data_IF_906639183060
#
_entry.id   IF_906639183060
#
_cell.length_a   1.000
_cell.length_b   1.000
_cell.length_c   1.000
_cell.angle_alpha   90.00
_cell.angle_beta   90.00
_cell.angle_gamma   90.00
#
_symmetry.space_group_name_H-M   'P 1'
#
loop_
_entity.id
_entity.type
_entity.pdbx_description
1 polymer ?
#
# COMPACT_ATOMS: atom_id res chain seq x y z
N UNK A 1 -0.90 13.75 -12.02
CA UNK A 1 -2.46 13.98 -11.29
C UNK A 1 -2.98 15.30 -12.02
N UNK A 2 -2.63 16.65 -12.91
CA UNK A 2 -3.58 17.40 -13.49
C UNK A 2 -3.91 16.76 -14.69
N UNK A 3 -2.63 16.40 -15.69
CA UNK A 3 -3.30 16.13 -16.96
C UNK A 3 -4.23 14.63 -16.74
N UNK A 4 -4.02 13.79 -15.52
CA UNK A 4 -5.54 12.48 -15.26
C UNK A 4 -6.67 13.32 -14.96
N UNK A 5 -6.65 14.33 -14.65
CA UNK A 5 -8.28 15.21 -14.40
C UNK A 5 -8.72 15.89 -15.31
N UNK A 6 -8.00 16.90 -16.32
CA UNK A 6 -8.23 17.23 -17.35
C UNK A 6 -8.99 16.05 -18.18
N UNK A 7 -7.96 14.70 -18.54
CA UNK A 7 -8.67 14.03 -19.61
C UNK A 7 -10.13 13.13 -19.09
N UNK A 8 -10.11 13.50 -17.68
CA UNK A 8 -11.35 12.60 -17.31
C UNK A 8 -12.40 13.98 -17.37
N UNK A 9 -12.40 15.44 -17.24
CA UNK A 9 -13.24 16.12 -17.19
C UNK A 9 -13.74 16.19 -18.73
N UNK A 10 -12.89 16.07 -19.42
CA UNK A 10 -12.33 16.22 -20.94
C UNK A 10 -13.60 15.18 -21.06
N UNK A 11 -13.16 14.11 -20.60
CA UNK A 11 -14.20 12.70 -21.36
C UNK A 11 -15.85 12.76 -20.84
N UNK A 12 -15.60 13.29 -19.24
CA UNK A 12 -16.89 13.51 -18.87
C UNK A 12 -17.82 14.52 -20.07
N UNK A 13 -17.36 15.80 -19.86
CA UNK A 13 -18.08 16.83 -20.70
C UNK A 13 -18.39 16.24 -22.12
N UNK A 14 -18.01 15.35 -22.73
CA UNK A 14 -17.69 14.58 -23.85
C UNK A 14 -19.28 13.79 -23.83
N UNK A 15 -19.28 12.94 -22.93
CA UNK A 15 -20.71 11.88 -22.43
C UNK A 15 -21.41 12.48 -22.23
N UNK A 16 -21.58 13.89 -21.73
CA UNK A 16 -22.94 14.44 -21.12
C UNK A 16 -22.84 15.15 -22.46
N UNK A 17 -22.78 15.50 -23.53
CA UNK A 17 -23.06 16.45 -24.42
C UNK A 17 -23.42 15.33 -25.53
N UNK A 18 -23.71 13.70 -25.22
CA UNK A 18 -24.02 12.95 -26.43
C UNK A 18 -23.16 12.23 -27.10
N UNK A 19 -22.04 12.37 -26.75
CA UNK A 19 -20.68 11.93 -27.90
C UNK A 19 -20.95 10.31 -27.63
N UNK A 20 -20.71 9.70 -28.05
CA UNK A 20 -20.64 7.89 -27.36
C UNK A 20 -19.38 7.09 -27.07
N UNK A 21 -18.99 6.54 -26.27
CA UNK A 21 -17.76 6.15 -25.83
C UNK A 21 -16.40 5.95 -26.99
N UNK A 22 -16.89 5.62 -28.15
CA UNK A 22 -15.86 5.06 -29.60
C UNK A 22 -15.35 6.51 -30.05
N UNK A 23 -15.91 7.65 -29.75
CA UNK A 23 -15.46 9.04 -30.23
C UNK A 23 -14.78 9.81 -28.80
N UNK A 24 -14.70 9.12 -27.91
CA UNK A 24 -13.86 9.48 -26.50
C UNK A 24 -12.44 9.10 -26.47
N UNK A 25 -12.40 7.42 -27.13
CA UNK A 25 -11.57 7.01 -26.42
C UNK A 25 -10.95 5.80 -27.95
N UNK A 26 -9.74 5.22 -27.96
CA UNK A 26 -9.22 4.23 -28.74
C UNK A 26 -10.17 2.58 -28.26
N UNK A 27 -11.03 2.00 -28.98
CA UNK A 27 -11.52 0.89 -28.66
C UNK A 27 -10.44 -0.35 -29.00
N UNK A 28 -9.45 -0.08 -29.70
CA UNK A 28 -8.23 -1.01 -29.49
C UNK A 28 -7.22 -1.31 -28.88
N UNK A 29 -7.41 -0.76 -27.49
CA UNK A 29 -6.33 -0.44 -26.90
C UNK A 29 -6.06 -1.75 -26.06
N UNK A 30 -5.41 -2.69 -26.22
CA UNK A 30 -4.95 -3.89 -24.92
C UNK A 30 -4.67 -3.45 -24.08
N UNK A 31 -5.32 -3.90 -23.00
CA UNK A 31 -4.99 -3.24 -21.59
C UNK A 31 -4.10 -4.76 -20.86
N UNK A 32 -2.92 -4.27 -20.81
CA UNK A 32 -2.19 -5.29 -20.28
C UNK A 32 -2.66 -5.31 -18.57
N UNK A 33 -3.11 -6.29 -17.94
CA UNK A 33 -3.46 -6.11 -17.07
C UNK A 33 -2.46 -7.21 -15.91
N UNK A 34 -2.51 -6.51 -14.90
CA UNK A 34 -1.42 -6.81 -14.29
C UNK A 34 -2.17 -7.33 -12.88
N UNK A 35 -2.03 -9.16 -12.36
CA UNK A 35 -2.94 -9.64 -11.03
C UNK A 35 -2.09 -8.94 -9.99
N UNK A 36 -2.74 -8.33 -8.83
CA UNK A 36 -2.08 -7.72 -7.83
C UNK A 36 -1.62 -9.37 -6.60
N UNK A 37 -0.48 -8.64 -6.26
CA UNK A 37 0.33 -9.78 -5.36
C UNK A 37 -0.54 -10.06 -4.48
N UNK A 38 -0.85 -11.36 -3.89
CA UNK A 38 -1.98 -11.28 -2.52
C UNK A 38 -1.15 -11.65 -1.48
N UNK A 39 -1.86 -11.03 -0.30
CA UNK A 39 -1.48 -11.70 1.21
C UNK A 39 -1.28 -13.21 0.92
N UNK A 40 -0.33 -13.83 1.73
CA UNK A 40 -0.92 -15.43 2.54
C UNK A 40 -1.99 -14.93 3.58
N UNK A 41 -2.96 -16.00 3.37
CA UNK A 41 -3.97 -16.48 4.46
C UNK A 41 -3.57 -17.48 5.12
N UNK A 42 -3.76 -17.63 6.42
CA UNK A 42 -3.52 -18.61 7.89
C UNK A 42 -4.63 -18.34 8.25
N UNK A 43 -5.21 -19.55 9.57
CA UNK A 43 -6.47 -19.80 10.51
C UNK A 43 -6.30 -18.38 11.19
N UNK A 44 -5.07 -17.78 11.61
CA UNK A 44 -5.12 -17.08 12.49
C UNK A 44 -4.01 -16.55 12.40
N UNK A 45 -3.84 -15.87 10.70
CA UNK A 45 -2.47 -14.93 10.58
C UNK A 45 -3.03 -14.35 8.92
N UNK A 46 -2.30 -13.56 8.69
CA UNK A 46 -2.32 -13.01 7.16
C UNK A 46 -0.44 -12.74 7.05
N UNK A 47 -0.38 -12.69 6.24
CA UNK A 47 1.18 -12.32 6.07
C UNK A 47 1.17 -12.09 4.56
N UNK A 48 1.79 -10.34 4.76
CA UNK A 48 1.62 -9.72 3.78
C UNK A 48 3.19 -8.79 3.12
N UNK A 49 3.52 -9.16 2.19
CA UNK A 49 4.34 -8.35 1.41
C UNK A 49 4.66 -7.07 1.05
N UNK A 50 5.77 -6.08 1.52
CA UNK A 50 6.02 -4.58 1.56
C UNK A 50 5.49 -4.39 -0.10
N UNK A 51 4.71 -3.34 -0.60
CA UNK A 51 4.98 -3.28 -1.69
C UNK A 51 5.22 -1.77 -2.36
N UNK A 52 5.07 -0.69 -1.49
CA UNK A 52 5.32 0.89 -1.82
C UNK A 52 5.84 1.19 -0.64
N UNK A 53 6.75 2.12 -0.84
CA UNK A 53 7.01 2.90 0.18
C UNK A 53 7.27 4.36 -0.32
N UNK A 54 6.47 5.19 0.33
CA UNK A 54 6.19 6.53 0.19
C UNK A 54 7.06 7.80 0.24
N UNK A 55 6.84 8.85 0.30
CA UNK A 55 8.26 9.89 -0.06
C UNK A 55 8.32 10.30 1.55
N UNK A 56 7.31 10.23 2.74
CA UNK A 56 7.62 10.35 4.06
C UNK A 56 8.11 9.25 4.45
N UNK A 57 8.43 7.67 3.87
CA UNK A 57 9.27 6.97 4.40
C UNK A 57 7.94 5.91 4.96
N UNK A 58 6.85 5.84 4.64
CA UNK A 58 5.80 4.94 5.06
C UNK A 58 5.94 3.46 4.39
N UNK A 59 5.21 2.26 5.16
CA UNK A 59 5.57 1.40 4.51
C UNK A 59 4.23 1.01 4.01
N UNK A 60 4.15 0.74 2.90
CA UNK A 60 2.47 -0.08 2.38
C UNK A 60 2.97 -1.46 1.89
N UNK A 61 1.80 -2.46 2.68
CA UNK A 61 1.61 -3.75 2.41
C UNK A 61 0.28 -4.20 1.81
N UNK A 62 0.54 -5.11 1.09
CA UNK A 62 -0.43 -5.47 -0.09
C UNK A 62 -1.63 -6.38 0.63
N UNK A 63 -2.14 -5.90 2.02
CA UNK A 63 -3.08 -6.21 3.02
C UNK A 63 -4.32 -5.38 2.57
N UNK A 64 -5.36 -5.61 2.51
CA UNK A 64 -6.67 -4.78 2.35
C UNK A 64 -6.90 -4.62 3.56
N UNK A 65 -7.86 -3.37 4.05
CA UNK A 65 -9.08 -3.13 4.58
C UNK A 65 -9.92 -4.78 4.91
N UNK A 66 -10.63 -5.07 3.89
CA UNK A 66 -11.19 -6.13 3.94
C UNK A 66 -10.68 -7.02 4.01
N UNK A 67 -9.41 -7.86 3.22
CA UNK A 67 -9.22 -8.81 3.93
C UNK A 67 -9.00 -8.85 5.09
N UNK A 68 -7.97 -8.16 5.97
CA UNK A 68 -8.14 -7.78 7.59
C UNK A 68 -9.60 -7.89 8.45
N UNK A 69 -10.15 -7.10 8.10
CA UNK A 69 -11.20 -7.33 8.69
C UNK A 69 -11.95 -8.36 8.31
N UNK A 70 -12.46 -9.28 7.11
CA UNK A 70 -12.40 -10.96 6.95
C UNK A 70 -11.72 -11.74 7.76
N UNK A 71 -10.31 -11.54 7.91
CA UNK A 71 -9.42 -12.60 8.91
C UNK A 71 -9.56 -12.23 10.37
N UNK A 72 -9.93 -10.99 11.21
CA UNK A 72 -9.79 -10.76 12.16
C UNK A 72 -11.14 -11.34 13.01
N UNK A 73 -12.48 -10.87 12.34
CA UNK A 73 -13.98 -11.79 12.96
C UNK A 73 -13.62 -11.10 14.26
N UNK A 74 -13.75 -9.35 14.28
CA UNK A 74 -13.44 -9.07 16.28
C UNK A 74 -12.67 -9.30 17.11
N UNK A 75 -11.47 -10.59 16.48
CA UNK A 75 -10.62 -10.84 17.56
C UNK A 75 -9.41 -9.85 17.92
N UNK A 76 -8.85 -10.28 18.50
CA UNK A 76 -7.69 -8.93 18.87
C UNK A 76 -6.62 -9.13 18.00
N UNK A 77 -5.58 -8.55 17.34
CA UNK A 77 -4.81 -8.50 16.72
C UNK A 77 -3.57 -7.90 17.25
N UNK A 78 -2.40 -8.61 16.65
CA UNK A 78 -0.88 -7.89 16.54
C UNK A 78 0.21 -8.21 15.31
N UNK A 79 0.26 -7.10 15.11
CA UNK A 79 1.29 -6.65 13.68
C UNK A 79 1.99 -6.71 14.11
N UNK A 80 3.39 -8.16 13.26
CA UNK A 80 4.83 -8.22 13.72
C UNK A 80 5.43 -7.81 12.49
N UNK A 81 6.56 -7.06 12.55
CA UNK A 81 7.33 -6.48 11.49
C UNK A 81 9.05 -7.05 11.83
N UNK A 82 9.48 -7.00 13.31
CA UNK A 82 10.41 -7.43 13.39
C UNK A 82 10.47 -8.29 15.05
N UNK A 83 11.28 -8.68 15.55
CA UNK A 83 11.32 -9.51 16.33
C UNK A 83 10.65 -9.06 17.43
N UNK A 84 10.63 -7.74 18.23
CA UNK A 84 10.34 -7.13 19.04
C UNK A 84 9.26 -5.59 18.83
N UNK A 85 9.06 -5.95 17.60
CA UNK A 85 8.19 -4.64 17.59
C UNK A 85 6.51 -4.76 16.74
N UNK A 86 5.56 -4.55 17.61
CA UNK A 86 4.39 -5.30 17.25
C UNK A 86 3.68 -3.97 17.18
N UNK A 87 2.76 -3.83 16.65
CA UNK A 87 1.27 -2.54 16.81
C UNK A 87 -0.13 -4.14 17.06
N UNK A 88 -0.73 -2.98 17.87
CA UNK A 88 -1.86 -3.95 18.33
C UNK A 88 -3.06 -2.80 17.72
N UNK A 89 -2.61 -2.01 17.53
CA UNK A 89 -4.06 -1.35 17.30
C UNK A 89 -4.03 -0.90 16.06
N UNK A 90 -4.98 -0.18 15.31
CA UNK A 90 -5.21 0.34 14.06
C UNK A 90 -5.54 1.43 14.37
N UNK A 91 -4.96 2.69 13.58
CA UNK A 91 -4.95 4.13 13.78
C UNK A 91 -5.93 4.79 12.60
N UNK A 92 -6.11 5.85 13.22
CA UNK A 92 -7.48 6.67 11.56
C UNK A 92 -6.60 7.57 11.22
N UNK A 93 -5.52 8.16 12.29
CA UNK A 93 -4.64 9.42 11.51
C UNK A 93 -3.59 9.22 12.04
N UNK A 94 -2.02 9.96 11.62
CA UNK A 94 -1.25 9.59 12.07
C UNK A 94 -0.91 10.74 13.99
N UNK A 95 -1.70 11.29 13.89
CA UNK A 95 -2.04 12.03 14.86
C UNK A 95 -2.40 11.01 16.09
N UNK A 96 -2.76 10.03 16.08
CA UNK A 96 -3.21 9.22 16.91
C UNK A 96 -2.47 8.64 18.14
N UNK A 97 -1.34 8.82 17.67
CA UNK A 97 -0.23 8.30 18.50
C UNK A 97 1.30 9.47 18.62
N UNK A 98 1.95 9.58 19.94
CA UNK A 98 2.59 11.06 19.41
C UNK A 98 3.92 10.97 18.76
N UNK A 99 4.79 11.78 18.78
CA UNK A 99 5.94 12.24 18.01
C UNK A 99 7.02 10.74 17.81
N UNK A 100 7.53 10.72 16.82
CA UNK A 100 7.92 9.05 16.83
C UNK A 100 7.93 7.82 17.32
N UNK A 101 6.46 7.68 17.99
CA UNK A 101 5.63 6.55 17.57
C UNK A 101 5.34 6.05 16.39
N UNK A 102 5.65 4.64 16.76
CA UNK A 102 4.79 3.67 15.15
C UNK A 102 3.50 3.38 15.69
N UNK A 103 2.65 3.76 14.36
CA UNK A 103 1.36 3.41 13.84
C UNK A 103 1.00 2.39 12.83
N UNK A 104 0.11 1.91 12.55
CA UNK A 104 -0.40 1.47 11.22
C UNK A 104 -1.93 1.79 11.18
N UNK A 105 -2.05 2.02 10.21
CA UNK A 105 -3.56 2.73 9.78
C UNK A 105 -3.51 1.90 8.44
N UNK A 106 -5.24 2.05 7.40
CA UNK A 106 -5.39 1.68 6.23
C UNK A 106 -5.49 3.29 5.50
N UNK A 107 -4.86 3.59 4.52
CA UNK A 107 -4.55 4.35 3.49
C UNK A 107 -5.64 4.68 2.54
N UNK A 108 -5.55 5.93 1.60
CA UNK A 108 -6.89 6.11 1.02
C UNK A 108 -6.47 5.20 -0.57
N UNK A 109 -5.92 4.49 -0.16
CA UNK A 109 -6.01 3.47 -1.64
C UNK A 109 -6.47 1.93 -0.25
N UNK A 110 -6.62 2.20 0.64
CA UNK A 110 -7.48 0.98 1.35
C UNK A 110 -6.26 -0.08 1.57
N UNK A 111 -5.06 -0.36 1.61
CA UNK A 111 -3.72 -0.98 1.88
C UNK A 111 -3.20 -0.72 3.42
N UNK A 112 -3.31 -1.61 4.26
CA UNK A 112 -2.34 -1.39 5.31
C UNK A 112 -1.07 -0.35 5.08
N UNK A 113 -0.91 0.53 6.24
CA UNK A 113 0.44 1.55 6.37
C UNK A 113 0.88 1.50 7.49
N UNK A 114 2.07 1.12 7.65
CA UNK A 114 3.32 1.29 8.76
C UNK A 114 3.93 2.70 8.62
N UNK A 115 3.38 3.41 9.63
CA UNK A 115 4.44 4.77 9.72
C UNK A 115 4.70 5.12 11.26
N UNK A 116 5.39 6.26 11.02
CA UNK A 116 6.11 6.91 12.63
C UNK A 116 5.85 8.08 12.47
N UNK A 117 4.83 8.17 13.50
CA UNK A 117 4.45 10.16 13.57
C UNK A 117 5.43 11.23 13.35
N UNK A 118 5.71 11.69 12.49
CA UNK A 118 7.06 12.44 12.27
C UNK A 118 8.49 11.50 12.07
N UNK A 119 8.60 10.70 11.63
CA UNK A 119 9.58 9.93 11.80
C UNK A 119 9.85 8.96 9.94
N UNK A 120 10.84 8.52 10.17
CA UNK A 120 10.80 7.00 9.39
C UNK A 120 10.68 5.85 9.66
N UNK A 121 9.71 5.00 9.03
CA UNK A 121 9.44 3.85 9.24
C UNK A 121 10.16 2.41 8.38
N UNK A 122 10.24 2.99 7.17
CA UNK A 122 11.23 2.68 6.40
C UNK A 122 12.56 2.23 6.82
N UNK A 123 13.18 3.13 7.59
CA UNK A 123 14.45 3.10 8.41
C UNK A 123 14.13 1.80 9.78
N UNK A 124 13.15 2.09 10.32
CA UNK A 124 12.94 1.05 11.28
C UNK A 124 12.77 -0.48 10.29
N UNK A 125 12.69 -0.60 9.40
CA UNK A 125 12.62 -2.03 9.19
C UNK A 125 13.82 -2.32 8.35
N UNK A 126 15.01 -1.18 8.35
CA UNK A 126 15.88 -1.47 7.32
C UNK A 126 15.94 -1.28 6.43
N UNK A 127 15.07 -0.87 5.45
CA UNK A 127 14.74 -0.04 4.17
C UNK A 127 15.13 1.52 3.77
N UNK A 128 16.07 1.81 4.83
CA UNK A 128 16.50 3.50 4.27
C UNK A 128 17.12 3.38 2.72
N UNK A 129 17.33 4.51 2.26
CA UNK A 129 17.18 5.10 0.79
C UNK A 129 16.63 4.41 -0.14
N UNK A 130 15.67 3.55 0.24
CA UNK A 130 15.01 2.51 -1.22
C UNK A 130 14.23 3.78 -1.89
N UNK A 131 13.47 4.84 -1.13
CA UNK A 131 13.19 5.95 -2.54
C UNK A 131 14.21 6.37 -3.75
N UNK A 132 15.12 6.64 -3.11
CA UNK A 132 16.31 7.28 -3.71
C UNK A 132 16.92 5.95 -4.90
N UNK A 133 17.08 4.81 -4.14
CA UNK A 133 17.69 3.69 -5.21
C UNK A 133 16.10 3.37 -6.29
N UNK A 134 14.76 3.59 -5.97
CA UNK A 134 13.52 3.48 -6.62
C UNK A 134 14.12 4.32 -7.72
N UNK A 135 14.41 5.60 -7.92
CA UNK A 135 14.78 6.14 -9.24
C UNK A 135 15.82 5.99 -10.10
N UNK A 136 16.71 5.35 -9.28
CA UNK A 136 18.41 4.91 -9.75
C UNK A 136 18.25 3.78 -10.77
N UNK A 137 17.41 2.85 -10.17
CA UNK A 137 17.70 1.11 -10.57
C UNK A 137 16.51 0.72 -11.03
N UNK A 138 15.55 1.50 -12.27
CA UNK A 138 14.30 0.89 -12.75
C UNK A 138 14.85 -0.29 -13.89
N UNK A 139 16.62 -0.12 -13.67
CA UNK A 139 16.81 -0.62 -15.00
C UNK A 139 17.72 -2.21 -14.35
N UNK A 140 17.58 -2.06 -13.18
CA UNK A 140 18.24 -3.83 -12.54
C UNK A 140 17.57 -4.45 -11.88
N UNK A 141 17.92 -5.99 -12.27
CA UNK A 141 17.72 -6.77 -11.63
C UNK A 141 17.14 -7.45 -10.26
N UNK A 142 18.33 -6.51 -10.05
CA UNK A 142 18.88 -6.91 -7.91
C UNK A 142 17.02 -5.72 -7.28
N UNK A 143 16.40 -4.91 -8.18
CA UNK A 143 15.23 -4.36 -7.46
C UNK A 143 13.79 -5.49 -6.94
N UNK A 144 13.68 -6.85 -8.21
CA UNK A 144 13.23 -8.07 -7.53
C UNK A 144 13.35 -7.96 -6.46
N UNK A 145 14.76 -8.56 -5.98
CA UNK A 145 15.38 -9.25 -5.05
C UNK A 145 14.81 -8.32 -3.54
N UNK A 146 15.13 -7.22 -3.49
CA UNK A 146 14.65 -6.60 -2.18
C UNK A 146 13.38 -6.81 -1.62
N UNK A 147 12.50 -6.47 -2.60
CA UNK A 147 11.14 -6.72 -2.12
C UNK A 147 10.52 -7.71 -1.61
N UNK A 148 10.95 -9.22 -2.40
CA UNK A 148 10.75 -10.47 -2.17
C UNK A 148 10.81 -10.94 -0.67
N UNK A 149 11.60 -10.12 -0.15
CA UNK A 149 12.04 -10.74 1.39
C UNK A 149 11.59 -10.23 2.70
N UNK A 150 10.97 -9.08 2.45
CA UNK A 150 10.57 -8.45 3.64
C UNK A 150 8.53 -8.46 3.82
N UNK A 151 8.54 -9.27 4.53
CA UNK A 151 7.13 -9.48 4.76
C UNK A 151 6.63 -8.82 6.74
N UNK A 152 5.30 -8.81 6.05
CA UNK A 152 4.65 -8.31 7.70
C UNK A 152 3.69 -9.04 8.23
N UNK A 153 3.65 -9.30 9.19
CA UNK A 153 2.49 -10.80 9.86
C UNK A 153 1.81 -9.86 10.96
N UNK A 154 0.29 -10.67 11.07
CA UNK A 154 -0.70 -10.22 11.20
C UNK A 154 -0.86 -11.43 12.24
N UNK A 155 -1.07 -11.63 13.52
CA UNK A 155 -1.72 -12.71 14.10
C UNK A 155 -3.36 -11.93 14.99
N UNK A 156 -3.59 -13.22 14.75
CA UNK A 156 -5.39 -13.05 15.43
C UNK A 156 -5.12 -13.79 16.53
N UNK A 157 -5.81 -13.23 17.46
CA UNK A 157 -5.95 -14.21 18.74
C UNK A 157 -7.52 -13.89 19.39
#
# INVERSE_FOLDING_TARGET
>A
IIYCAEVLATAFNDLANGKQMEDIGNAGVSISVKNPIKPTLGPNWIEGQIIFIDNFENVVVNITKEEFEEQRKDRGFKIVFRRDDEIDKISETYADVQQGEKLALFNAAGYLEIAINKGNAAGLLGLQGFSERQHQSIQSQDFKKLFIYQTVKIFFQ
#
